data_IF_423602252064
#
_entry.id   IF_423602252064
#
_cell.length_a   1.000
_cell.length_b   1.000
_cell.length_c   1.000
_cell.angle_alpha   90.00
_cell.angle_beta   90.00
_cell.angle_gamma   90.00
#
_symmetry.space_group_name_H-M   'P 1'
#
loop_
_entity.id
_entity.type
_entity.pdbx_description
1 polymer ?
#
# COMPACT_ATOMS: atom_id res chain seq x y z
N UNK A 1 17.57 -4.92 -19.09
CA UNK A 1 18.07 -3.38 -19.97
C UNK A 1 18.21 -2.59 -18.98
N UNK A 2 18.94 -1.76 -19.36
CA UNK A 2 19.48 -0.43 -18.30
C UNK A 2 19.13 0.92 -18.99
N UNK A 3 17.97 1.15 -17.77
CA UNK A 3 17.30 2.45 -18.43
C UNK A 3 17.29 3.26 -16.88
N UNK A 4 17.84 3.04 -16.74
CA UNK A 4 18.58 4.29 -15.42
C UNK A 4 18.95 5.71 -16.00
N UNK A 5 17.98 6.18 -17.33
CA UNK A 5 18.31 7.43 -18.31
C UNK A 5 17.25 8.27 -17.11
N UNK A 6 18.08 8.82 -15.92
CA UNK A 6 17.45 9.79 -15.26
C UNK A 6 16.54 10.81 -15.98
N UNK A 7 15.64 10.74 -15.99
CA UNK A 7 14.48 11.97 -16.49
C UNK A 7 14.51 12.22 -15.29
N UNK A 8 14.87 13.47 -14.98
CA UNK A 8 13.97 13.76 -13.67
C UNK A 8 12.69 14.86 -14.31
N UNK A 9 11.64 13.61 -14.26
CA UNK A 9 10.27 14.00 -14.07
C UNK A 9 10.27 14.63 -12.74
N UNK A 10 10.02 15.75 -13.00
CA UNK A 10 9.44 17.27 -12.09
C UNK A 10 7.75 16.28 -11.93
N UNK A 11 8.29 16.38 -10.34
CA UNK A 11 6.62 15.89 -9.60
C UNK A 11 5.78 16.84 -9.53
N UNK A 12 6.08 17.78 -10.64
CA UNK A 12 5.09 18.61 -10.64
C UNK A 12 3.78 18.12 -11.24
N UNK A 13 2.76 17.79 -10.53
CA UNK A 13 1.43 18.01 -10.70
C UNK A 13 1.62 16.73 -11.73
N UNK A 14 1.14 15.59 -11.30
CA UNK A 14 0.59 14.17 -11.58
C UNK A 14 -0.79 14.79 -10.86
N UNK A 15 -1.57 15.59 -10.99
CA UNK A 15 -2.93 15.20 -11.05
C UNK A 15 -3.40 14.12 -11.67
N UNK A 16 -3.33 12.99 -10.83
CA UNK A 16 -3.66 11.55 -11.41
C UNK A 16 -5.45 11.85 -11.57
N UNK A 17 -5.72 11.50 -12.72
CA UNK A 17 -6.55 11.98 -13.41
C UNK A 17 -7.87 11.28 -11.94
N UNK A 18 -8.82 11.88 -11.42
CA UNK A 18 -9.14 11.28 -10.32
C UNK A 18 -10.14 10.64 -11.22
N UNK A 19 -9.88 8.72 -11.37
CA UNK A 19 -11.34 7.80 -11.48
C UNK A 19 -11.72 7.77 -10.05
N UNK A 20 -13.13 8.39 -10.56
CA UNK A 20 -13.92 7.81 -9.06
C UNK A 20 -14.10 6.96 -8.66
N UNK A 21 -13.47 6.15 -7.59
CA UNK A 21 -13.83 5.16 -7.16
C UNK A 21 -15.32 5.70 -6.51
N UNK A 22 -16.28 5.11 -7.14
CA UNK A 22 -17.55 5.01 -7.02
C UNK A 22 -18.00 3.86 -5.95
N UNK A 23 -18.96 4.19 -5.33
CA UNK A 23 -18.83 3.67 -4.03
C UNK A 23 -20.24 2.42 -4.86
N UNK A 24 -19.64 0.78 -5.17
CA UNK A 24 -20.49 0.16 -5.70
C UNK A 24 -20.98 -0.80 -4.37
N UNK A 25 -22.00 -0.37 -3.90
CA UNK A 25 -22.75 -1.21 -3.22
C UNK A 25 -24.29 -1.77 -4.29
N UNK A 26 -23.78 -2.39 -5.34
CA UNK A 26 -24.81 -3.25 -5.86
C UNK A 26 -24.02 -3.98 -6.56
N UNK A 27 -23.64 -5.67 -6.27
CA UNK A 27 -23.59 -6.64 -7.01
C UNK A 27 -24.11 -6.75 -7.92
N UNK A 28 -23.80 -6.20 -8.89
CA UNK A 28 -24.05 -6.55 -10.35
C UNK A 28 -22.90 -7.01 -11.13
N UNK A 29 -23.26 -8.09 -11.44
CA UNK A 29 -21.84 -8.52 -12.59
C UNK A 29 -21.23 -7.38 -13.69
N UNK A 30 -20.83 -6.23 -13.36
CA UNK A 30 -20.28 -5.12 -13.78
C UNK A 30 -18.61 -5.81 -14.85
N UNK A 31 -19.11 -6.03 -16.06
CA UNK A 31 -17.73 -5.84 -16.73
C UNK A 31 -16.62 -5.91 -15.93
N UNK A 32 -15.69 -6.14 -15.15
CA UNK A 32 -14.55 -5.93 -14.60
C UNK A 32 -13.31 -6.08 -15.61
N UNK A 33 -13.36 -5.94 -16.94
CA UNK A 33 -12.96 -5.89 -18.12
C UNK A 33 -11.77 -4.72 -18.67
N UNK A 34 -11.56 -3.59 -18.33
CA UNK A 34 -11.00 -2.56 -18.95
C UNK A 34 -10.80 -1.53 -18.56
N UNK A 35 -10.51 -1.23 -16.91
CA UNK A 35 -9.36 0.04 -16.59
C UNK A 35 -8.24 -0.56 -17.02
N UNK A 36 -7.94 0.72 -17.17
CA UNK A 36 -6.27 0.73 -17.23
C UNK A 36 -5.51 0.25 -16.51
N UNK A 37 -5.18 0.18 -15.31
CA UNK A 37 -4.71 -0.26 -14.17
C UNK A 37 -4.63 -1.73 -14.70
N UNK A 38 -6.13 -2.25 -14.60
CA UNK A 38 -6.12 -3.88 -14.99
C UNK A 38 -5.58 -4.41 -16.02
N UNK A 39 -5.36 -3.36 -17.28
CA UNK A 39 -4.57 -3.85 -18.13
C UNK A 39 -2.80 -3.69 -17.72
N UNK A 40 -2.38 -2.84 -17.25
CA UNK A 40 -1.15 -2.63 -16.54
C UNK A 40 -0.68 -3.88 -16.27
N UNK A 41 -1.58 -4.30 -14.70
CA UNK A 41 -1.48 -5.66 -14.43
C UNK A 41 -1.49 -6.87 -14.92
N UNK A 42 -1.82 -6.91 -16.69
CA UNK A 42 -1.73 -8.00 -17.29
C UNK A 42 -0.12 -7.69 -18.09
N UNK A 43 0.23 -6.50 -18.58
CA UNK A 43 1.44 -6.41 -19.46
C UNK A 43 2.08 -7.03 -18.30
N UNK A 44 2.60 -6.51 -16.56
CA UNK A 44 3.37 -6.67 -15.86
C UNK A 44 3.08 -8.73 -15.72
N UNK A 45 2.33 -9.15 -15.58
CA UNK A 45 1.62 -10.83 -15.10
C UNK A 45 2.84 -11.25 -16.33
N UNK A 46 1.92 -10.86 -17.99
CA UNK A 46 2.69 -11.38 -18.80
C UNK A 46 4.40 -11.39 -19.09
N UNK A 47 4.16 -10.73 -18.84
CA UNK A 47 6.10 -9.83 -18.53
C UNK A 47 6.45 -10.92 -17.80
N UNK A 48 6.29 -11.41 -16.60
CA UNK A 48 7.13 -11.61 -15.58
C UNK A 48 7.08 -13.58 -16.20
N UNK A 49 5.71 -13.59 -16.70
CA UNK A 49 5.84 -15.37 -16.87
C UNK A 49 6.80 -15.51 -18.30
N UNK A 50 6.88 -14.39 -19.05
CA UNK A 50 8.20 -14.29 -20.21
C UNK A 50 9.48 -14.45 -20.03
N UNK A 51 9.70 -13.37 -18.94
CA UNK A 51 10.90 -13.24 -18.19
C UNK A 51 11.59 -14.27 -17.75
N UNK A 52 10.64 -14.83 -16.53
CA UNK A 52 10.47 -16.61 -16.04
C UNK A 52 10.95 -17.60 -16.94
N UNK A 53 10.46 -17.96 -18.02
CA UNK A 53 10.45 -18.72 -19.22
C UNK A 53 11.92 -18.50 -19.88
N UNK A 54 12.25 -17.22 -20.07
CA UNK A 54 13.77 -17.10 -20.66
C UNK A 54 14.73 -17.11 -19.59
N UNK A 55 14.71 -17.06 -18.17
CA UNK A 55 15.86 -17.59 -17.15
C UNK A 55 15.36 -19.03 -16.95
N UNK A 56 16.48 -20.10 -17.46
CA UNK A 56 16.35 -21.31 -17.24
C UNK A 56 16.41 -21.49 -15.67
N UNK A 57 17.22 -21.10 -14.99
CA UNK A 57 17.30 -21.57 -13.53
C UNK A 57 16.68 -21.24 -12.57
N UNK A 58 15.57 -19.85 -12.73
CA UNK A 58 14.55 -19.54 -12.38
C UNK A 58 13.71 -20.03 -12.68
N UNK A 59 13.45 -21.08 -13.83
CA UNK A 59 12.59 -21.51 -14.29
C UNK A 59 12.30 -23.14 -13.94
N UNK A 60 14.05 -23.30 -13.99
CA UNK A 60 14.17 -24.90 -13.07
C UNK A 60 13.74 -24.89 -11.58
N UNK A 61 13.65 -23.74 -11.18
CA UNK A 61 13.72 -24.04 -9.19
C UNK A 61 12.24 -23.29 -9.35
N UNK A 62 11.42 -23.24 -9.63
CA UNK A 62 9.91 -22.90 -10.27
C UNK A 62 9.21 -24.27 -10.69
N UNK A 63 9.84 -25.01 -11.40
CA UNK A 63 9.45 -26.36 -11.90
C UNK A 63 9.69 -27.53 -11.41
N UNK A 64 10.59 -27.15 -10.42
CA UNK A 64 11.61 -28.40 -9.30
C UNK A 64 12.34 -29.10 -10.29
N UNK A 65 12.85 -28.84 -11.55
CA UNK A 65 13.60 -29.32 -12.43
C UNK A 65 12.48 -30.59 -12.91
N UNK A 66 11.41 -30.20 -13.31
CA UNK A 66 10.60 -31.09 -13.79
C UNK A 66 10.00 -30.91 -15.12
N UNK A 67 10.74 -31.77 -16.29
CA UNK A 67 10.99 -30.96 -17.72
C UNK A 67 9.49 -30.90 -18.20
N UNK A 68 8.45 -31.50 -18.22
CA UNK A 68 7.05 -31.98 -18.12
C UNK A 68 6.63 -30.01 -18.01
N UNK A 69 6.83 -29.86 -16.45
CA UNK A 69 5.91 -28.73 -15.72
C UNK A 69 7.17 -27.27 -16.54
N UNK A 70 8.32 -27.65 -16.94
CA UNK A 70 9.01 -26.63 -17.45
C UNK A 70 8.30 -26.54 -19.20
N UNK A 71 8.33 -27.52 -19.82
CA UNK A 71 7.82 -27.08 -21.26
C UNK A 71 6.43 -26.73 -21.51
N UNK A 72 5.28 -26.94 -20.70
CA UNK A 72 4.23 -26.43 -19.72
C UNK A 72 4.20 -24.80 -19.46
N UNK A 73 5.04 -24.52 -18.53
CA UNK A 73 5.12 -23.12 -18.64
C UNK A 73 6.21 -22.29 -19.62
N UNK A 74 6.90 -22.94 -20.71
CA UNK A 74 7.36 -22.06 -22.09
C UNK A 74 6.39 -22.21 -23.10
N UNK A 75 5.47 -23.34 -22.90
CA UNK A 75 4.68 -22.85 -23.80
C UNK A 75 3.45 -21.49 -23.42
N UNK A 76 2.69 -21.86 -22.10
CA UNK A 76 2.21 -20.52 -21.53
C UNK A 76 3.06 -19.25 -21.55
N UNK A 77 4.04 -19.22 -21.57
CA UNK A 77 5.13 -18.02 -21.99
C UNK A 77 4.89 -17.70 -23.38
N UNK A 78 5.11 -18.36 -24.20
CA UNK A 78 5.05 -18.31 -25.84
C UNK A 78 3.52 -17.44 -25.95
N UNK A 79 2.53 -18.19 -25.78
CA UNK A 79 1.44 -17.33 -25.65
C UNK A 79 0.69 -16.05 -25.10
N UNK A 80 1.82 -16.01 -24.28
CA UNK A 80 1.71 -15.26 -23.46
C UNK A 80 2.29 -13.52 -24.17
N UNK A 81 3.74 -13.81 -24.67
CA UNK A 81 4.64 -13.38 -25.52
C UNK A 81 3.59 -12.53 -26.70
N UNK A 82 2.80 -13.48 -27.65
CA UNK A 82 1.73 -12.91 -28.45
C UNK A 82 0.61 -11.89 -27.81
N UNK A 83 0.10 -12.16 -26.60
CA UNK A 83 -0.46 -11.11 -26.01
C UNK A 83 0.19 -10.15 -25.45
N UNK A 84 1.38 -10.56 -24.71
CA UNK A 84 2.08 -9.03 -24.69
C UNK A 84 2.54 -7.79 -25.58
N UNK A 85 3.19 -8.92 -27.17
CA UNK A 85 3.31 -7.92 -28.15
C UNK A 85 1.84 -7.54 -28.56
N UNK A 86 0.68 -7.77 -28.84
CA UNK A 86 -0.41 -6.79 -29.24
C UNK A 86 -0.58 -5.47 -27.83
N UNK A 87 -0.53 -6.08 -26.52
CA UNK A 87 -0.58 -4.62 -25.35
C UNK A 87 0.32 -3.80 -25.56
N UNK A 88 1.54 -4.24 -26.32
CA UNK A 88 2.65 -3.59 -25.95
C UNK A 88 2.61 -2.12 -27.28
N UNK A 89 1.89 -2.65 -28.97
CA UNK A 89 1.56 -2.40 -29.37
C UNK A 89 0.64 -0.82 -29.32
N UNK A 90 0.13 -0.73 -28.06
CA UNK A 90 -0.98 0.45 -28.15
C UNK A 90 0.49 1.42 -26.69
N UNK A 91 0.76 2.27 -27.43
CA UNK A 91 1.94 3.36 -26.93
C UNK A 91 1.57 4.14 -25.84
N UNK A 92 0.11 4.44 -25.67
CA UNK A 92 -0.40 5.44 -24.97
C UNK A 92 -0.86 4.31 -23.70
N UNK A 93 -1.38 3.08 -23.63
CA UNK A 93 -1.57 1.92 -22.59
C UNK A 93 0.28 1.57 -22.00
N UNK A 94 1.35 1.79 -22.90
CA UNK A 94 2.49 1.28 -22.33
C UNK A 94 2.77 2.62 -21.69
N UNK A 95 2.86 4.08 -21.74
CA UNK A 95 3.48 5.38 -21.69
C UNK A 95 2.76 5.09 -20.09
N UNK A 96 1.33 5.22 -19.88
CA UNK A 96 0.73 5.29 -18.48
C UNK A 96 1.14 3.83 -17.52
N UNK A 97 1.08 2.40 -18.36
CA UNK A 97 1.73 1.22 -17.79
C UNK A 97 3.63 1.80 -17.15
N UNK A 98 3.90 2.32 -17.51
CA UNK A 98 5.25 2.60 -17.02
C UNK A 98 5.28 3.11 -15.67
N UNK A 99 4.69 4.36 -15.84
CA UNK A 99 4.25 4.81 -14.58
C UNK A 99 3.92 4.70 -13.39
N UNK A 100 2.97 3.40 -13.92
CA UNK A 100 2.33 2.61 -12.89
C UNK A 100 3.46 1.73 -12.07
N UNK A 101 4.52 0.84 -12.89
CA UNK A 101 5.29 0.43 -12.98
C UNK A 101 6.71 0.73 -12.14
N UNK A 102 6.46 1.98 -12.09
CA UNK A 102 7.80 2.55 -11.45
C UNK A 102 7.40 2.96 -10.28
N UNK A 103 6.14 3.50 -10.01
CA UNK A 103 5.65 3.51 -8.74
C UNK A 103 5.21 1.87 -8.10
N UNK A 104 4.94 1.01 -8.50
CA UNK A 104 5.34 -0.43 -8.02
C UNK A 104 6.50 -0.38 -7.17
N UNK A 105 7.27 -0.09 -8.10
CA UNK A 105 8.73 -1.18 -7.98
C UNK A 105 9.27 0.17 -6.82
N UNK A 106 9.15 1.37 -7.18
CA UNK A 106 9.17 2.83 -6.19
C UNK A 106 8.81 1.68 -4.40
N UNK A 107 7.49 1.09 -4.42
CA UNK A 107 6.76 0.67 -3.17
C UNK A 107 7.18 -0.72 -2.75
N UNK A 108 7.84 -1.91 -3.82
CA UNK A 108 8.77 -2.75 -3.78
C UNK A 108 9.48 -2.45 -2.81
N UNK A 109 10.91 -1.08 -3.34
CA UNK A 109 11.93 -0.84 -2.60
C UNK A 109 11.64 -0.03 -1.45
N UNK A 110 10.59 0.66 -0.55
CA UNK A 110 9.81 0.89 0.21
C UNK A 110 9.86 -0.16 1.33
N UNK A 111 9.07 -1.50 1.31
CA UNK A 111 8.44 -2.63 1.47
C UNK A 111 9.81 -3.59 1.78
N UNK A 112 11.22 -3.20 1.30
CA UNK A 112 12.04 -3.75 1.15
C UNK A 112 13.04 -3.17 2.86
N UNK A 113 12.90 -1.76 2.39
CA UNK A 113 13.52 -0.89 3.24
C UNK A 113 13.30 -1.66 4.88
N UNK A 114 11.68 -1.29 4.71
CA UNK A 114 11.30 -1.39 5.79
C UNK A 114 11.36 -2.76 7.03
N UNK A 115 11.86 -3.77 5.66
CA UNK A 115 11.31 -5.01 6.35
C UNK A 115 13.02 -5.39 6.83
N UNK A 116 14.04 -4.92 5.73
CA UNK A 116 15.20 -4.69 6.43
C UNK A 116 16.15 -4.16 7.99
N UNK A 117 15.20 -2.76 7.90
CA UNK A 117 15.05 -1.90 9.16
C UNK A 117 14.14 -2.88 10.40
N UNK A 118 13.30 -3.24 10.30
CA UNK A 118 12.89 -4.12 11.06
C UNK A 118 14.00 -5.21 11.45
N UNK A 119 14.48 -6.08 10.56
CA UNK A 119 15.44 -7.26 10.84
C UNK A 119 16.39 -6.44 11.73
N UNK A 120 17.62 -5.27 11.05
CA UNK A 120 18.07 -4.77 11.75
C UNK A 120 17.82 -4.32 13.42
N UNK A 121 16.36 -3.86 13.62
CA UNK A 121 15.86 -3.42 14.81
C UNK A 121 15.91 -4.89 15.85
N UNK A 122 15.11 -5.84 15.21
CA UNK A 122 14.62 -6.82 16.00
C UNK A 122 16.30 -7.58 16.31
N UNK A 123 17.54 -7.66 16.06
CA UNK A 123 19.13 -8.57 15.70
C UNK A 123 19.84 -7.42 16.63
N UNK A 124 19.42 -6.17 16.94
CA UNK A 124 20.08 -5.17 18.25
C UNK A 124 19.20 -5.31 19.33
N UNK A 125 18.31 -6.03 19.17
CA UNK A 125 17.42 -5.98 20.92
C UNK A 125 17.51 -7.21 20.98
N UNK A 126 18.46 -7.53 21.99
CA UNK A 126 18.63 -9.41 22.85
C UNK A 126 17.59 -9.71 23.03
N UNK A 127 16.51 -9.49 24.05
CA UNK A 127 15.20 -9.90 24.19
C UNK A 127 14.41 -10.53 23.19
N UNK A 128 14.07 -9.00 22.16
CA UNK A 128 13.15 -9.40 21.14
C UNK A 128 13.93 -10.59 20.44
N UNK A 129 15.00 -10.44 20.03
CA UNK A 129 15.56 -12.05 19.37
C UNK A 129 15.49 -13.27 20.13
N UNK A 130 16.04 -13.13 21.08
CA UNK A 130 16.05 -14.47 21.86
C UNK A 130 14.21 -14.50 22.19
N UNK A 131 13.39 -14.21 22.19
CA UNK A 131 11.62 -14.28 22.01
C UNK A 131 11.88 -14.77 20.71
N UNK A 132 12.14 -13.99 19.96
CA UNK A 132 11.63 -14.35 18.23
C UNK A 132 12.47 -15.55 17.76
N UNK A 133 13.40 -16.07 18.30
CA UNK A 133 14.58 -17.31 17.89
C UNK A 133 13.81 -18.49 19.01
N UNK A 134 12.93 -18.28 20.08
CA UNK A 134 12.43 -19.41 21.18
C UNK A 134 14.10 -19.36 21.12
N UNK A 135 14.75 -18.89 22.17
CA UNK A 135 16.48 -18.92 22.31
C UNK A 135 17.37 -19.72 21.77
N UNK A 136 16.64 -20.16 20.57
CA UNK A 136 17.73 -21.15 19.65
C UNK A 136 18.85 -20.17 19.06
N UNK A 137 20.33 -20.50 19.71
CA UNK A 137 21.70 -19.52 19.40
C UNK A 137 21.65 -19.64 17.87
N UNK A 138 21.12 -20.87 17.01
CA UNK A 138 21.93 -21.07 15.69
C UNK A 138 20.64 -20.23 14.59
N UNK A 139 19.48 -20.05 15.53
CA UNK A 139 18.56 -19.31 14.58
C UNK A 139 19.00 -17.54 15.22
N UNK A 140 19.63 -17.33 15.96
CA UNK A 140 20.06 -16.35 16.42
C UNK A 140 20.83 -15.45 15.47
N UNK A 141 22.28 -16.47 15.00
CA UNK A 141 23.54 -15.95 14.64
C UNK A 141 22.85 -16.44 13.26
N UNK A 142 22.25 -16.74 12.48
CA UNK A 142 21.31 -16.97 11.23
C UNK A 142 20.99 -15.71 11.12
N UNK A 143 19.94 -14.96 11.50
CA UNK A 143 19.30 -13.82 11.71
C UNK A 143 20.43 -12.39 11.77
N UNK A 144 21.10 -12.65 12.63
CA UNK A 144 22.77 -11.96 12.45
C UNK A 144 23.63 -11.48 11.08
N UNK A 145 23.26 -12.81 10.60
CA UNK A 145 24.47 -13.20 9.70
C UNK A 145 23.59 -12.73 8.52
N UNK A 146 22.44 -12.87 8.46
CA UNK A 146 21.71 -12.18 7.28
C UNK A 146 21.55 -10.70 7.19
N UNK A 147 20.93 -10.41 8.57
CA UNK A 147 21.00 -7.98 8.64
C UNK A 147 22.51 -7.66 8.27
N UNK A 148 23.52 -8.54 9.03
CA UNK A 148 25.30 -8.00 8.14
C UNK A 148 25.08 -8.27 6.81
N UNK A 149 24.85 -8.83 6.44
CA UNK A 149 24.63 -9.02 4.00
C UNK A 149 23.89 -8.43 3.72
N UNK A 150 22.68 -8.02 4.22
CA UNK A 150 21.60 -6.84 3.94
C UNK A 150 22.03 -5.49 4.25
N UNK A 151 23.14 -5.30 5.00
CA UNK A 151 23.26 -3.83 5.45
C UNK A 151 23.82 -3.47 4.81
N UNK A 152 24.40 -3.14 3.70
CA UNK A 152 25.05 -2.59 2.49
C UNK A 152 23.59 -2.51 1.62
N UNK A 153 22.85 -3.27 1.62
CA UNK A 153 21.38 -3.08 0.33
C UNK A 153 20.16 -2.09 1.65
N UNK A 154 20.55 -2.26 2.53
CA UNK A 154 19.68 -1.10 3.62
C UNK A 154 20.42 0.45 3.07
N UNK A 155 21.68 0.18 3.55
CA UNK A 155 22.18 1.57 3.21
C UNK A 155 22.19 2.14 1.93
N UNK A 156 22.14 1.46 0.74
CA UNK A 156 21.75 1.82 -0.13
C UNK A 156 20.51 2.14 -1.01
N UNK A 157 19.55 1.71 0.08
CA UNK A 157 18.22 2.20 -0.08
C UNK A 157 17.62 3.42 0.52
N UNK A 158 18.33 3.38 1.86
CA UNK A 158 18.50 4.76 2.95
C UNK A 158 18.94 5.52 2.02
N UNK A 159 20.49 6.05 0.94
CA UNK A 159 20.86 6.82 0.74
C UNK A 159 20.13 7.62 -0.62
N UNK A 160 19.03 6.72 -1.23
CA UNK A 160 18.41 7.53 -2.44
C UNK A 160 17.35 8.22 -1.61
N UNK A 161 17.26 9.68 -1.87
CA UNK A 161 16.78 11.02 -1.28
C UNK A 161 15.55 10.55 -1.97
N UNK A 162 14.74 10.04 -2.82
CA UNK A 162 13.83 9.93 -4.32
C UNK A 162 12.96 8.84 -3.18
N UNK A 163 13.68 7.59 -3.28
CA UNK A 163 12.71 6.58 -2.57
C UNK A 163 12.41 6.66 -0.98
N UNK A 164 13.42 7.40 0.14
CA UNK A 164 13.34 7.71 1.10
C UNK A 164 11.99 8.50 1.41
N UNK A 165 11.81 9.71 0.73
CA UNK A 165 10.60 11.08 0.40
C UNK A 165 9.56 9.84 0.29
N UNK A 166 9.44 9.13 -1.17
CA UNK A 166 8.18 8.31 -1.62
C UNK A 166 7.81 7.33 -0.87
N UNK A 167 8.78 6.89 0.13
CA UNK A 167 8.23 5.93 1.18
C UNK A 167 7.63 6.43 2.31
N UNK A 168 8.32 7.64 2.75
CA UNK A 168 7.64 8.68 3.99
C UNK A 168 5.89 9.09 3.71
N UNK A 169 6.05 9.31 2.41
CA UNK A 169 4.82 9.52 2.26
C UNK A 169 3.50 8.64 2.16
N UNK A 170 4.32 7.09 1.59
CA UNK A 170 3.91 5.69 1.85
C UNK A 170 3.50 5.20 3.13
N UNK A 171 4.44 5.89 4.01
CA UNK A 171 3.89 5.61 5.21
C UNK A 171 2.88 5.99 5.86
N UNK A 172 2.82 7.47 5.46
CA UNK A 172 1.53 8.43 6.12
C UNK A 172 0.33 7.84 5.37
N UNK A 173 0.33 7.79 4.01
CA UNK A 173 -0.98 7.01 3.96
C UNK A 173 -1.27 5.88 4.25
N UNK A 174 -0.53 4.54 4.72
CA UNK A 174 -0.82 3.78 5.22
C UNK A 174 -1.62 4.09 6.59
N UNK A 175 -0.86 4.91 7.40
CA UNK A 175 -1.23 5.30 8.89
C UNK A 175 -2.42 5.89 8.43
N UNK A 176 -2.62 6.90 7.25
CA UNK A 176 -3.98 7.25 7.42
C UNK A 176 -5.09 6.30 6.84
N UNK A 177 -5.09 5.31 5.99
CA UNK A 177 -6.03 4.38 5.89
C UNK A 177 -5.81 3.20 7.24
N UNK A 178 -4.83 3.12 8.40
CA UNK A 178 -5.02 2.47 9.89
C UNK A 178 -6.37 3.48 11.08
N UNK A 179 -5.89 4.91 10.71
CA UNK A 179 -6.64 5.81 11.05
C UNK A 179 -8.21 5.41 10.93
N UNK A 180 -8.53 5.20 9.40
CA UNK A 180 -9.55 5.15 8.84
C UNK A 180 -10.34 3.82 9.30
N UNK A 181 -9.49 2.73 9.21
CA UNK A 181 -10.15 1.40 9.25
C UNK A 181 -10.56 1.77 11.17
N UNK A 182 -9.61 1.83 12.02
CA UNK A 182 -10.28 2.15 13.41
C UNK A 182 -10.72 2.81 14.15
N UNK A 183 -11.54 4.18 12.76
CA UNK A 183 -12.28 4.89 13.57
C UNK A 183 -14.21 3.88 12.64
N UNK A 184 -13.91 3.00 11.63
CA UNK A 184 -14.82 2.21 11.37
C UNK A 184 -14.82 0.99 12.22
N UNK A 185 -14.12 0.65 12.92
CA UNK A 185 -14.41 -0.14 13.88
C UNK A 185 -15.16 0.05 15.31
N UNK A 186 -14.41 1.49 15.65
CA UNK A 186 -15.57 1.88 16.17
C UNK A 186 -16.64 2.39 16.56
N UNK A 187 -16.87 2.41 15.02
CA UNK A 187 -18.54 2.81 14.69
C UNK A 187 -19.06 1.72 14.87
N UNK A 188 -18.67 1.17 14.61
CA UNK A 188 -19.41 -0.36 14.11
C UNK A 188 -19.29 -0.91 15.83
N UNK A 189 -18.76 -1.36 16.41
CA UNK A 189 -18.97 -0.99 18.29
C UNK A 189 -20.14 -0.37 19.04
N UNK A 190 -20.17 0.57 18.00
CA UNK A 190 -21.23 1.66 19.18
C UNK A 190 -22.69 1.03 18.43
N UNK A 191 -22.63 0.45 17.12
CA UNK A 191 -24.05 0.56 16.15
C UNK A 191 -24.38 -1.21 16.80
N UNK A 192 -25.41 -0.96 17.41
CA UNK A 192 -25.90 -2.13 18.58
C UNK A 192 -26.91 -2.92 17.28
N UNK A 193 -27.32 -2.28 16.43
CA UNK A 193 -28.29 -3.39 15.40
C UNK A 193 -27.09 -3.97 14.41
N UNK A 194 -25.99 -3.34 13.94
CA UNK A 194 -25.04 -3.82 13.73
C UNK A 194 -24.30 -5.41 14.51
N UNK A 195 -24.23 -5.04 15.51
CA UNK A 195 -23.67 -6.39 16.17
C UNK A 195 -24.50 -7.31 16.94
N UNK A 196 -25.61 -7.06 16.34
CA UNK A 196 -26.82 -8.01 16.65
C UNK A 196 -26.90 -8.61 14.96
N UNK A 197 -26.72 -8.16 14.58
CA UNK A 197 -26.61 -8.86 12.89
C UNK A 197 -25.56 -9.57 12.29
N UNK A 198 -24.60 -8.52 12.97
CA UNK A 198 -23.09 -9.56 12.24
C UNK A 198 -23.33 -10.78 12.99
N UNK A 199 -23.36 -10.19 14.15
CA UNK A 199 -23.04 -11.51 15.58
C UNK A 199 -24.02 -12.50 15.42
N UNK A 200 -25.27 -12.39 15.26
CA UNK A 200 -26.61 -13.29 15.18
C UNK A 200 -26.99 -13.21 16.51
N UNK A 201 -26.86 -12.06 17.44
CA UNK A 201 -27.38 -12.16 18.62
C UNK A 201 -26.20 -12.75 19.94
N UNK A 202 -25.06 -13.01 19.42
CA UNK A 202 -24.04 -13.51 20.11
C UNK A 202 -22.85 -13.06 21.34
N UNK A 203 -23.73 -12.75 22.47
CA UNK A 203 -23.57 -11.71 23.05
C UNK A 203 -21.86 -12.02 23.67
N UNK A 204 -21.14 -13.05 24.01
CA UNK A 204 -19.62 -13.37 23.87
C UNK A 204 -18.82 -12.88 22.76
N UNK A 205 -19.31 -12.81 21.74
CA UNK A 205 -18.53 -12.40 20.39
C UNK A 205 -19.09 -10.80 20.45
N UNK A 206 -19.70 -10.30 21.15
CA UNK A 206 -20.14 -9.16 20.95
C UNK A 206 -19.63 -8.52 21.80
N UNK A 207 -19.34 -9.01 22.86
CA UNK A 207 -18.70 -7.99 24.21
C UNK A 207 -17.17 -8.61 23.70
N UNK A 208 -16.51 -9.80 23.47
CA UNK A 208 -15.20 -9.81 22.84
C UNK A 208 -14.92 -8.44 21.65
N UNK A 209 -15.61 -8.22 20.52
CA UNK A 209 -15.61 -7.14 19.68
C UNK A 209 -15.47 -5.83 20.56
N UNK A 210 -15.83 -5.17 21.40
CA UNK A 210 -16.28 -4.02 21.96
C UNK A 210 -15.10 -3.79 22.66
N UNK A 211 -14.72 -5.06 23.42
CA UNK A 211 -13.30 -4.91 24.44
C UNK A 211 -11.93 -4.90 23.05
N UNK A 212 -12.03 -5.28 21.78
CA UNK A 212 -11.28 -5.19 20.90
C UNK A 212 -11.52 -3.51 20.21
N UNK A 213 -12.45 -2.83 20.13
CA UNK A 213 -12.86 -1.78 19.78
C UNK A 213 -12.27 -0.69 20.34
N UNK A 214 -12.71 -1.00 21.97
CA UNK A 214 -12.08 -0.32 22.86
C UNK A 214 -10.39 0.33 23.05
N UNK A 215 -10.05 -1.01 22.78
CA UNK A 215 -8.36 -0.83 22.78
C UNK A 215 -8.06 0.18 21.59
N UNK A 216 -8.53 -0.31 20.51
CA UNK A 216 -8.53 0.10 19.11
C UNK A 216 -8.95 1.61 19.54
N UNK A 217 -9.67 2.24 19.94
CA UNK A 217 -10.08 3.43 20.39
C UNK A 217 -9.23 4.02 20.75
N UNK A 218 -8.20 3.63 22.10
CA UNK A 218 -7.48 4.25 22.67
C UNK A 218 -5.86 4.40 21.58
N UNK A 219 -5.58 3.71 20.99
CA UNK A 219 -4.88 3.72 19.63
C UNK A 219 -5.07 4.89 18.71
N UNK A 220 -6.38 4.53 18.41
CA UNK A 220 -7.02 6.10 17.18
C UNK A 220 -6.83 6.94 18.24
N UNK A 221 -7.21 7.48 19.13
CA UNK A 221 -7.14 8.33 19.89
C UNK A 221 -5.69 8.87 19.79
N UNK A 222 -4.88 7.71 20.20
CA UNK A 222 -3.10 8.48 20.40
C UNK A 222 -2.65 9.18 18.45
N UNK A 223 -3.12 8.09 17.34
CA UNK A 223 -2.68 8.92 16.45
C UNK A 223 -3.46 10.36 16.34
N UNK A 224 -4.69 10.58 16.33
CA UNK A 224 -5.57 11.82 16.18
C UNK A 224 -5.05 12.57 17.43
N UNK A 225 -4.50 12.39 18.12
CA UNK A 225 -3.67 13.43 18.95
C UNK A 225 -2.22 13.99 18.19
N UNK A 226 -1.87 13.66 17.28
CA UNK A 226 -1.02 13.98 16.49
C UNK A 226 -2.05 14.34 15.02
N UNK A 227 -1.39 16.48 15.42
CA UNK A 227 -1.87 17.31 14.54
C UNK A 227 -1.52 17.51 12.96
N UNK A 228 0.13 17.06 12.89
CA UNK A 228 0.58 17.29 12.14
C UNK A 228 -0.09 16.13 10.70
N UNK A 229 0.07 14.69 11.56
CA UNK A 229 -0.35 13.23 11.06
C UNK A 229 -1.92 13.67 10.14
N UNK A 230 -2.86 14.44 10.92
CA UNK A 230 -4.47 14.34 10.86
C UNK A 230 -4.40 15.48 9.78
N UNK A 231 -3.34 16.37 9.56
CA UNK A 231 -3.38 17.36 8.45
C UNK A 231 -2.95 16.64 7.05
N UNK A 232 -1.70 16.15 7.42
CA UNK A 232 -1.25 15.38 6.30
C UNK A 232 -2.37 14.28 5.82
N UNK A 233 -3.08 13.81 6.33
CA UNK A 233 -4.16 12.53 6.37
C UNK A 233 -5.69 13.22 5.46
N UNK A 234 -5.73 14.32 5.85
CA UNK A 234 -7.04 15.10 4.84
C UNK A 234 -6.39 15.80 3.80
N UNK A 235 -4.99 16.25 4.04
CA UNK A 235 -4.29 16.58 2.71
C UNK A 235 -4.45 15.45 1.68
N UNK A 236 -4.36 14.17 1.94
CA UNK A 236 -4.04 13.04 0.93
C UNK A 236 -5.60 12.49 0.65
N UNK A 237 -6.29 13.52 1.38
CA UNK A 237 -8.21 12.78 0.70
C UNK A 237 -7.71 11.71 1.25
N UNK A 238 -7.39 10.43 2.24
CA UNK A 238 -7.62 9.17 2.88
C UNK A 238 -8.70 9.67 3.72
N UNK A 239 -10.04 10.16 3.22
CA UNK A 239 -11.27 10.24 3.91
C UNK A 239 -11.58 9.05 4.47
N UNK A 240 -11.80 8.66 5.43
CA UNK A 240 -12.86 7.42 6.40
C UNK A 240 -14.24 7.18 5.34
N UNK A 241 -13.71 6.55 3.97
CA UNK A 241 -15.40 5.89 3.64
C UNK A 241 -15.58 5.28 5.20
N UNK A 242 -16.29 5.76 6.28
CA UNK A 242 -17.61 5.68 6.94
C UNK A 242 -18.57 5.52 5.95
N UNK A 243 -18.67 4.63 5.23
CA UNK A 243 -20.21 4.63 4.29
C UNK A 243 -21.49 4.54 5.91
N UNK A 244 -21.78 5.58 5.85
CA UNK A 244 -22.99 5.84 6.51
C UNK A 244 -24.10 5.87 5.12
N UNK A 245 -24.46 4.46 5.43
CA UNK A 245 -25.60 4.26 4.88
C UNK A 245 -26.71 4.37 5.85
N UNK A 246 -27.03 5.70 5.97
CA UNK A 246 -28.37 6.20 6.52
C UNK A 246 -29.00 6.38 6.00
N UNK A 247 -29.78 6.10 5.45
CA UNK A 247 -30.92 6.22 4.55
C UNK A 247 -31.76 6.89 5.07
N UNK A 248 -31.52 8.10 4.92
CA UNK A 248 -32.64 9.49 5.51
C UNK A 248 -33.09 10.13 3.99
N UNK A 249 -34.31 9.31 4.06
CA UNK A 249 -35.25 9.81 3.12
C UNK A 249 -35.20 10.92 2.72
N UNK A 250 -34.79 11.64 1.68
CA UNK A 250 -34.87 12.80 0.99
C UNK A 250 -36.04 13.41 0.82
N UNK A 251 -36.30 14.80 1.63
CA UNK A 251 -36.75 15.61 1.16
C UNK A 251 -36.69 16.37 0.00
N UNK A 252 -36.73 16.34 -0.72
CA UNK A 252 -36.21 17.63 -1.89
C UNK A 252 -36.53 18.85 -1.94
N UNK A 253 -35.48 19.45 -1.45
CA UNK A 253 -35.83 21.43 -1.64
C UNK A 253 -34.82 21.46 -2.43
N UNK A 254 -35.55 22.43 -3.97
CA UNK A 254 -34.85 22.77 -4.78
C UNK A 254 -34.08 24.45 -5.15
N UNK A 255 -32.72 24.61 -4.62
CA UNK A 255 -32.43 25.81 -4.94
C UNK A 255 -31.58 26.73 -5.99
N UNK A 256 -31.34 26.87 -7.12
CA UNK A 256 -30.77 27.27 -8.19
C UNK A 256 -30.16 28.37 -7.44
N UNK A 257 -29.09 28.46 -8.41
CA UNK A 257 -28.30 30.09 -8.63
C UNK A 257 -26.73 30.09 -7.97
N UNK A 258 -26.11 30.10 -9.11
CA UNK A 258 -24.70 31.29 -9.55
C UNK A 258 -23.89 31.68 -8.36
N UNK A 259 -22.81 31.63 -8.56
CA UNK A 259 -21.76 32.55 -8.63
C UNK A 259 -20.49 32.09 -8.64
N UNK A 260 -19.56 32.75 -10.10
CA UNK A 260 -18.11 32.51 -10.26
C UNK A 260 -17.63 33.60 -9.64
N UNK A 261 -16.30 33.53 -8.81
CA UNK A 261 -14.95 33.81 -8.64
C UNK A 261 -13.66 32.84 -8.60
N UNK A 262 -12.72 33.34 -9.16
CA UNK A 262 -12.03 34.65 -9.38
C UNK A 262 -11.15 34.36 -8.69
N UNK A 263 -9.73 33.67 -8.73
CA UNK A 263 -8.98 34.14 -7.11
C UNK A 263 -7.41 33.53 -7.50
N UNK A 264 -6.46 34.75 -8.04
CA UNK A 264 -5.75 34.59 -8.60
C UNK A 264 -4.42 34.35 -7.12
N UNK A 265 -3.68 33.53 -7.94
CA UNK A 265 -2.12 33.23 -7.39
C UNK A 265 -1.78 33.23 -5.70
N UNK A 266 -1.55 31.97 -5.09
CA UNK A 266 -0.45 32.33 -3.81
C UNK A 266 0.01 30.83 -4.12
N UNK A 267 1.07 30.57 -4.97
CA UNK A 267 2.05 29.36 -5.29
C UNK A 267 2.96 29.89 -3.77
N UNK A 268 2.62 29.28 -2.52
CA UNK A 268 3.34 29.02 -1.55
C UNK A 268 4.34 27.95 -1.67
N UNK A 269 5.78 28.40 -1.72
CA UNK A 269 6.63 27.22 -2.10
C UNK A 269 6.54 26.39 -0.60
N UNK A 270 6.65 24.99 -1.93
CA UNK A 270 6.91 24.12 -0.46
C UNK A 270 8.11 24.29 0.27
N UNK A 271 8.03 25.28 1.10
CA UNK A 271 9.34 25.31 2.21
C UNK A 271 10.10 23.73 2.64
N UNK A 272 11.20 23.44 2.43
CA UNK A 272 11.57 22.32 2.52
C UNK A 272 11.13 21.66 4.14
N UNK A 273 9.97 20.57 4.19
CA UNK A 273 10.40 19.51 5.10
C UNK A 273 11.93 19.28 5.58
N UNK A 274 12.63 20.08 6.21
CA UNK A 274 13.55 19.82 6.52
C UNK A 274 13.13 19.17 8.04
N UNK A 275 13.59 17.67 8.03
CA UNK A 275 14.45 16.71 8.64
C UNK A 275 13.26 16.83 10.07
N UNK A 276 12.29 16.89 10.64
CA UNK A 276 11.66 16.69 11.93
C UNK A 276 11.76 15.12 12.09
N UNK A 277 13.65 14.29 12.38
CA UNK A 277 13.59 13.55 12.72
C UNK A 277 13.41 13.72 14.72
N UNK A 278 11.69 13.81 15.14
CA UNK A 278 11.15 12.83 15.75
C UNK A 278 11.17 11.87 16.18
N UNK A 279 11.98 11.60 17.02
CA UNK A 279 12.41 10.46 17.76
C UNK A 279 11.43 10.13 19.08
N UNK A 280 10.15 9.18 18.04
CA UNK A 280 9.06 8.37 18.63
C UNK A 280 9.27 7.23 18.72
N UNK A 281 10.01 6.55 18.83
CA UNK A 281 9.98 5.20 18.60
C UNK A 281 10.48 4.92 19.72
N UNK A 282 9.21 4.37 21.13
CA UNK A 282 9.50 3.27 22.11
C UNK A 282 8.58 3.38 22.42
N UNK A 283 7.63 3.79 22.73
CA UNK A 283 6.15 3.30 23.76
C UNK A 283 5.20 2.61 23.02
N UNK A 284 4.71 2.91 21.67
CA UNK A 284 3.66 2.28 21.08
C UNK A 284 3.81 0.98 20.16
N UNK A 285 4.71 0.27 20.25
CA UNK A 285 4.79 -0.86 19.13
C UNK A 285 5.25 -2.36 20.40
N UNK A 286 5.13 -1.94 21.79
CA UNK A 286 5.06 -3.07 22.52
C UNK A 286 3.78 -3.31 22.85
N UNK A 287 2.36 -3.45 22.68
CA UNK A 287 1.04 -3.35 22.86
C UNK A 287 0.91 -4.24 22.31
#
# INVERSE_FOLDING_TARGET
MKFFSVALISLAGLAMAKGHQGNSTTAQHGTHANSTMAQCREVAQLTHLVDLANNQTRLDKVAHNNATKEAALKAKAATAATKLATLQSNATLMATCNQVFAAEQMRASCARMAALERLARLVANATALDAATKNNATKAAALKAKAAAEAGTLSSLQSNATLTQFCSVEETKATCHAMARLQKTVAEAANATWLDDHFKGNQTAIAKFKDRAAKEQTRLAALQSNSTLTSACSALNVTSQASTSTDTAGSSTTTTGSVAQGGAGTTQPLAALTSLTAVLVAAVLLL
#
